data_IF_726822572681
#
_entry.id   IF_726822572681
#
_cell.length_a   1.000
_cell.length_b   1.000
_cell.length_c   1.000
_cell.angle_alpha   90.00
_cell.angle_beta   90.00
_cell.angle_gamma   90.00
#
_symmetry.space_group_name_H-M   'P 1'
#
loop_
_entity.id
_entity.type
_entity.pdbx_description
1 polymer ?
#
# COMPACT_ATOMS: atom_id res chain seq x y z
N UNK A 1 27.58 -32.83 17.82
CA UNK A 1 27.00 -32.58 19.35
C UNK A 1 26.09 -31.48 19.38
N UNK A 2 25.15 -31.12 19.72
CA UNK A 2 24.24 -29.78 19.66
C UNK A 2 24.46 -29.55 21.18
N UNK A 3 24.87 -28.52 21.75
CA UNK A 3 24.65 -27.96 22.35
C UNK A 3 23.79 -26.86 23.04
N UNK A 4 22.97 -26.62 24.29
CA UNK A 4 21.73 -25.98 24.90
C UNK A 4 21.97 -25.10 25.77
N UNK A 5 22.45 -23.92 25.92
CA UNK A 5 22.68 -22.80 27.14
C UNK A 5 21.15 -22.45 27.54
N UNK A 6 21.05 -21.79 28.42
CA UNK A 6 19.97 -20.57 28.68
C UNK A 6 20.09 -19.59 27.97
N UNK A 7 18.71 -19.56 27.52
CA UNK A 7 18.75 -18.19 26.51
C UNK A 7 19.12 -16.82 26.78
N UNK A 8 19.89 -16.53 26.05
CA UNK A 8 20.05 -14.77 26.46
C UNK A 8 18.74 -13.41 26.30
N UNK A 9 18.56 -12.87 27.05
CA UNK A 9 17.38 -12.09 26.66
C UNK A 9 17.18 -11.03 25.21
N UNK A 10 15.99 -10.99 24.50
CA UNK A 10 15.59 -10.83 23.52
C UNK A 10 16.26 -9.24 22.96
N UNK A 11 16.99 -8.93 24.03
CA UNK A 11 17.83 -6.91 23.38
C UNK A 11 19.22 -7.69 23.74
N UNK A 12 19.46 -8.68 23.73
CA UNK A 12 20.69 -8.94 23.18
C UNK A 12 20.93 -9.50 21.82
N UNK A 13 19.49 -10.36 20.81
CA UNK A 13 20.43 -10.59 19.82
C UNK A 13 19.89 -9.65 18.64
N UNK A 14 20.86 -9.63 17.68
CA UNK A 14 21.17 -8.87 16.62
C UNK A 14 19.88 -8.41 15.99
N UNK A 15 19.88 -7.34 15.20
CA UNK A 15 18.99 -7.09 14.77
C UNK A 15 18.90 -7.67 13.19
N UNK A 16 20.65 -8.21 12.86
CA UNK A 16 20.57 -8.67 11.54
C UNK A 16 19.74 -10.29 11.36
N UNK A 17 19.28 -10.63 12.89
CA UNK A 17 18.80 -12.03 13.11
C UNK A 17 17.50 -11.80 13.05
N UNK A 18 16.81 -10.67 12.59
CA UNK A 18 15.63 -10.26 13.28
C UNK A 18 14.74 -9.55 11.05
N UNK A 19 14.01 -10.28 11.02
CA UNK A 19 13.45 -10.05 9.43
C UNK A 19 12.45 -9.06 9.90
N UNK A 20 12.76 -8.04 8.53
CA UNK A 20 12.29 -6.17 8.75
C UNK A 20 10.75 -6.23 9.07
N UNK A 21 9.76 -7.33 8.36
CA UNK A 21 8.48 -7.29 8.51
C UNK A 21 7.79 -7.24 9.58
N UNK A 22 8.42 -8.41 10.61
CA UNK A 22 7.69 -9.02 11.97
C UNK A 22 8.60 -9.49 12.63
N UNK A 23 10.20 -8.65 12.70
CA UNK A 23 11.10 -9.08 13.33
C UNK A 23 11.07 -10.68 14.12
N UNK A 24 10.57 -11.57 12.67
CA UNK A 24 10.89 -12.98 13.16
C UNK A 24 12.15 -13.30 13.34
N UNK A 25 12.54 -14.03 14.31
CA UNK A 25 14.14 -14.77 14.13
C UNK A 25 14.31 -15.69 13.35
N UNK A 26 15.34 -15.84 12.46
CA UNK A 26 16.32 -16.31 11.66
C UNK A 26 17.84 -16.57 11.35
N UNK A 27 18.31 -17.52 10.43
CA UNK A 27 19.62 -17.64 10.80
C UNK A 27 20.47 -16.65 9.99
N UNK A 28 21.35 -16.28 9.74
CA UNK A 28 22.09 -15.95 8.95
C UNK A 28 23.14 -16.59 8.17
N UNK A 29 22.51 -16.49 6.46
CA UNK A 29 23.36 -17.56 5.65
C UNK A 29 24.63 -16.70 5.20
N UNK A 30 25.83 -17.01 5.22
CA UNK A 30 26.97 -16.35 4.62
C UNK A 30 27.42 -17.70 3.43
N UNK A 31 27.57 -17.45 2.68
CA UNK A 31 28.31 -18.02 1.14
C UNK A 31 29.51 -17.37 0.39
N UNK A 32 30.93 -18.20 0.91
CA UNK A 32 31.99 -17.59 0.59
C UNK A 32 32.10 -16.33 1.02
N UNK A 33 31.91 -15.87 2.12
CA UNK A 33 31.77 -14.88 3.28
C UNK A 33 31.00 -13.56 3.12
N UNK A 34 29.77 -13.72 1.68
CA UNK A 34 28.80 -13.11 1.23
C UNK A 34 27.61 -12.90 1.96
N UNK A 35 26.63 -12.11 2.83
CA UNK A 35 25.65 -12.50 3.46
C UNK A 35 24.12 -12.69 2.34
N UNK A 36 23.88 -13.38 2.19
CA UNK A 36 22.63 -14.07 1.36
C UNK A 36 21.15 -13.74 1.79
N UNK A 37 20.40 -13.82 0.64
CA UNK A 37 19.19 -13.37 1.33
C UNK A 37 18.09 -14.63 2.08
N UNK A 38 18.57 -14.74 3.12
CA UNK A 38 18.78 -16.16 4.17
C UNK A 38 17.10 -16.22 4.21
N UNK A 39 16.11 -15.42 4.06
CA UNK A 39 14.82 -15.42 3.57
C UNK A 39 14.42 -16.52 2.64
N UNK A 40 14.83 -16.60 1.48
CA UNK A 40 14.56 -17.66 -0.11
C UNK A 40 15.42 -19.16 0.59
N UNK A 41 16.84 -19.03 1.26
CA UNK A 41 17.57 -20.09 1.23
C UNK A 41 17.19 -21.20 2.19
N UNK A 42 16.78 -20.20 3.53
CA UNK A 42 16.35 -21.18 5.00
C UNK A 42 15.45 -20.42 5.89
N UNK A 43 14.37 -20.77 4.94
CA UNK A 43 13.32 -20.61 5.71
C UNK A 43 13.36 -21.09 7.26
N UNK A 44 13.31 -20.42 8.07
CA UNK A 44 12.02 -21.07 9.37
C UNK A 44 11.20 -21.23 9.72
N UNK A 45 10.16 -20.82 8.24
CA UNK A 45 8.57 -21.30 8.74
C UNK A 45 8.51 -22.58 7.39
N UNK A 46 9.42 -23.04 7.30
CA UNK A 46 9.12 -23.95 6.21
C UNK A 46 8.72 -25.10 6.74
N UNK A 47 8.47 -25.49 7.90
CA UNK A 47 7.70 -26.44 7.88
C UNK A 47 6.51 -26.17 9.21
N UNK A 48 5.75 -24.64 8.72
CA UNK A 48 4.88 -23.69 10.02
C UNK A 48 3.72 -24.83 9.73
N UNK A 49 3.24 -25.41 9.05
CA UNK A 49 1.94 -26.11 9.00
C UNK A 49 2.27 -27.30 10.19
N UNK A 50 3.24 -27.90 10.61
CA UNK A 50 3.25 -28.97 11.90
C UNK A 50 3.16 -28.10 13.08
N UNK A 51 2.77 -29.18 14.14
CA UNK A 51 2.88 -28.62 15.21
C UNK A 51 3.74 -28.03 15.69
N UNK A 52 4.00 -26.88 17.39
CA UNK A 52 5.38 -26.80 17.56
C UNK A 52 5.84 -27.52 18.87
N UNK A 53 5.51 -28.26 18.64
CA UNK A 53 5.92 -29.60 19.21
C UNK A 53 7.02 -30.74 18.44
N UNK A 54 6.67 -30.35 16.78
CA UNK A 54 7.22 -31.27 15.96
C UNK A 54 8.16 -30.28 15.38
N UNK A 55 8.63 -28.49 15.74
CA UNK A 55 9.32 -28.09 14.80
C UNK A 55 9.95 -26.80 16.19
N UNK A 56 11.08 -26.60 15.59
CA UNK A 56 11.79 -25.71 16.32
C UNK A 56 11.26 -23.84 15.53
N UNK A 57 10.16 -23.81 15.84
CA UNK A 57 9.84 -22.64 15.03
C UNK A 57 11.00 -20.95 15.26
N UNK A 58 11.98 -20.83 16.18
CA UNK A 58 12.60 -19.87 16.64
C UNK A 58 13.67 -20.30 16.56
N UNK A 59 14.55 -19.63 15.34
CA UNK A 59 16.33 -20.31 15.88
C UNK A 59 17.06 -18.87 15.55
N UNK A 60 18.15 -18.40 16.21
CA UNK A 60 19.26 -17.78 15.24
C UNK A 60 20.08 -18.51 15.41
N UNK A 61 21.38 -18.21 13.95
CA UNK A 61 22.56 -18.87 14.05
C UNK A 61 23.06 -18.27 13.00
N UNK A 62 24.28 -19.04 12.54
CA UNK A 62 24.86 -18.21 11.22
C UNK A 62 25.51 -19.87 10.57
N UNK A 63 24.71 -20.30 9.12
CA UNK A 63 24.92 -21.31 8.11
C UNK A 63 26.01 -20.73 7.46
N UNK A 64 27.89 -21.13 7.33
CA UNK A 64 28.80 -20.93 6.56
C UNK A 64 28.91 -21.59 5.49
N UNK A 65 28.86 -21.62 4.34
CA UNK A 65 29.25 -22.45 3.16
C UNK A 65 30.16 -21.63 2.42
N UNK A 66 31.35 -22.36 2.25
CA UNK A 66 32.14 -21.68 1.55
C UNK A 66 32.46 -23.30 0.41
N UNK A 67 32.85 -23.00 -0.75
CA UNK A 67 32.82 -23.65 -1.93
C UNK A 67 34.11 -22.71 -3.03
N UNK A 68 34.91 -23.83 -3.55
CA UNK A 68 35.88 -23.18 -4.90
C UNK A 68 35.49 -23.47 -5.96
N UNK A 69 34.09 -23.84 -5.95
CA UNK A 69 33.60 -24.03 -7.60
C UNK A 69 34.05 -22.97 -8.76
N UNK A 70 33.92 -22.61 -9.84
CA UNK A 70 33.73 -21.68 -10.31
C UNK A 70 32.46 -21.75 -10.69
N UNK A 71 31.46 -22.81 -10.88
CA UNK A 71 29.89 -23.08 -11.06
C UNK A 71 29.33 -21.91 -9.71
N UNK A 72 30.13 -21.70 -8.90
CA UNK A 72 29.66 -20.82 -7.79
C UNK A 72 29.11 -19.37 -8.26
N UNK A 73 28.40 -18.88 -9.17
CA UNK A 73 28.35 -17.59 -9.90
C UNK A 73 27.41 -17.11 -8.95
N UNK A 74 26.97 -15.35 -8.87
CA UNK A 74 26.13 -14.89 -8.15
C UNK A 74 26.15 -13.57 -8.85
N UNK A 75 24.69 -13.25 -8.44
CA UNK A 75 24.30 -12.12 -9.24
C UNK A 75 25.23 -10.73 -8.57
N UNK A 76 24.62 -9.74 -9.26
CA UNK A 76 25.63 -8.68 -9.35
C UNK A 76 25.80 -7.73 -7.78
N UNK A 77 24.35 -7.79 -7.19
CA UNK A 77 24.46 -7.61 -5.58
C UNK A 77 25.14 -8.70 -4.84
N UNK A 78 25.71 -9.76 -5.52
CA UNK A 78 25.89 -10.80 -4.62
C UNK A 78 25.15 -11.44 -3.66
N UNK A 79 23.67 -11.48 -3.32
CA UNK A 79 23.11 -11.74 -2.27
C UNK A 79 22.41 -12.76 -3.39
N UNK A 80 22.09 -13.40 -4.07
CA UNK A 80 21.45 -14.47 -4.58
C UNK A 80 22.57 -15.17 -5.90
N UNK A 81 22.16 -16.81 -5.53
CA UNK A 81 23.06 -17.59 -6.77
C UNK A 81 22.24 -17.12 -8.32
N UNK A 82 23.10 -17.02 -9.27
CA UNK A 82 23.05 -17.27 -10.50
C UNK A 82 22.73 -18.82 -10.85
N UNK A 83 21.27 -19.36 -11.46
CA UNK A 83 21.07 -20.58 -11.28
C UNK A 83 21.81 -21.65 -12.42
N UNK A 84 22.46 -22.59 -11.91
CA UNK A 84 22.73 -23.87 -12.62
C UNK A 84 22.97 -25.32 -11.42
N UNK A 85 23.16 -26.18 -12.17
CA UNK A 85 23.16 -27.58 -11.18
C UNK A 85 23.56 -27.90 -10.03
N UNK A 86 24.85 -26.82 -9.59
CA UNK A 86 25.53 -26.80 -8.71
C UNK A 86 24.68 -26.22 -7.57
N UNK A 87 24.36 -24.86 -7.91
CA UNK A 87 23.23 -23.91 -7.11
C UNK A 87 21.84 -24.62 -6.94
N UNK A 88 21.08 -25.11 -7.99
CA UNK A 88 20.15 -25.77 -7.13
C UNK A 88 20.38 -27.21 -6.34
N UNK A 89 21.23 -27.80 -6.10
CA UNK A 89 21.43 -29.04 -5.32
C UNK A 89 22.09 -28.33 -4.08
N UNK A 90 22.94 -27.45 -4.13
CA UNK A 90 23.02 -26.48 -2.78
C UNK A 90 21.73 -26.05 -1.98
N UNK A 91 20.95 -25.42 -3.09
CA UNK A 91 19.95 -25.00 -1.98
C UNK A 91 18.66 -26.27 -1.63
N UNK A 92 18.53 -27.10 -2.14
CA UNK A 92 18.45 -28.61 -1.75
C UNK A 92 19.15 -29.23 -0.17
N UNK A 93 20.30 -29.23 -0.67
CA UNK A 93 20.74 -29.45 0.96
C UNK A 93 20.64 -28.12 2.00
N UNK A 94 20.46 -27.29 1.68
CA UNK A 94 20.40 -26.06 2.11
C UNK A 94 18.98 -26.76 3.22
N UNK A 95 17.70 -26.42 2.57
CA UNK A 95 16.65 -26.73 2.90
C UNK A 95 16.22 -27.89 3.81
N UNK A 96 16.99 -29.25 3.58
CA UNK A 96 17.14 -30.39 3.66
C UNK A 96 17.31 -30.44 5.24
N UNK A 97 18.70 -29.50 5.54
CA UNK A 97 19.31 -28.94 6.46
C UNK A 97 18.84 -28.57 7.48
N UNK A 98 17.95 -27.41 7.04
CA UNK A 98 16.74 -26.76 7.81
C UNK A 98 15.87 -27.56 8.78
N UNK A 99 15.31 -28.52 7.74
CA UNK A 99 13.90 -29.48 7.81
C UNK A 99 15.05 -30.18 9.14
N UNK A 100 16.00 -30.81 9.27
CA UNK A 100 16.70 -31.72 10.05
C UNK A 100 16.92 -30.65 11.31
N UNK A 101 17.18 -29.79 11.09
CA UNK A 101 17.79 -29.01 12.09
C UNK A 101 16.51 -28.55 13.26
N UNK A 102 15.52 -28.55 12.51
CA UNK A 102 13.70 -28.00 12.74
C UNK A 102 13.32 -28.88 13.71
N UNK A 103 13.24 -30.41 13.28
CA UNK A 103 13.23 -31.85 13.80
C UNK A 103 13.92 -31.86 14.99
N UNK A 104 15.16 -32.64 14.79
CA UNK A 104 15.85 -32.59 15.57
C UNK A 104 15.64 -31.54 17.08
N UNK A 105 16.27 -30.56 16.65
CA UNK A 105 16.01 -29.63 17.33
C UNK A 105 14.46 -29.72 18.28
N UNK A 106 13.14 -29.86 17.80
CA UNK A 106 12.19 -29.78 18.60
C UNK A 106 12.23 -31.28 19.21
N UNK A 107 13.08 -32.39 19.05
CA UNK A 107 13.25 -34.06 19.90
C UNK A 107 14.00 -33.35 20.81
N UNK A 108 15.06 -32.89 20.91
CA UNK A 108 15.68 -32.49 22.23
C UNK A 108 15.38 -31.37 22.98
N UNK A 109 14.27 -30.49 22.29
CA UNK A 109 13.73 -29.74 23.14
C UNK A 109 12.66 -30.51 24.20
N UNK A 110 11.61 -30.99 23.15
CA UNK A 110 10.97 -32.57 23.87
C UNK A 110 11.53 -33.03 25.31
N UNK A 111 12.72 -33.74 24.66
CA UNK A 111 13.75 -34.57 25.87
C UNK A 111 14.04 -33.28 26.85
N UNK A 112 14.45 -32.35 27.04
CA UNK A 112 14.48 -31.07 28.01
C UNK A 112 13.56 -30.81 29.45
N UNK A 113 12.32 -31.03 28.74
CA UNK A 113 11.18 -30.87 29.35
C UNK A 113 10.90 -32.14 30.05
N UNK A 114 11.13 -33.62 29.90
CA UNK A 114 10.64 -34.41 30.10
C UNK A 114 12.05 -34.90 31.79
N UNK A 115 13.17 -34.40 31.32
CA UNK A 115 13.82 -34.58 32.64
C UNK A 115 13.92 -33.36 33.96
N UNK A 116 12.50 -32.59 34.08
CA UNK A 116 12.17 -31.57 34.64
C UNK A 116 10.86 -31.54 35.51
N UNK A 117 10.47 -33.33 35.75
CA UNK A 117 9.63 -33.61 36.34
C UNK A 117 10.11 -33.89 37.87
N UNK A 118 11.17 -32.63 38.80
CA UNK A 118 10.72 -32.64 40.20
C UNK A 118 9.26 -32.32 40.22
N UNK A 119 9.16 -33.63 41.46
CA UNK A 119 7.57 -33.49 42.09
C UNK A 119 7.54 -32.65 43.09
N UNK A 120 7.54 -31.15 42.66
CA UNK A 120 7.14 -30.29 43.92
C UNK A 120 5.66 -30.50 44.33
N UNK A 121 5.66 -31.72 45.49
CA UNK A 121 4.78 -31.17 46.61
C UNK A 121 4.63 -29.64 47.09
N UNK A 122 3.13 -29.52 47.54
CA UNK A 122 2.92 -28.38 48.55
C UNK A 122 3.63 -27.99 49.31
N UNK A 123 4.70 -27.13 48.98
CA UNK A 123 5.51 -27.08 50.54
C UNK A 123 4.66 -25.94 51.85
N UNK A 124 5.23 -26.89 52.82
CA UNK A 124 4.74 -26.18 54.30
C UNK A 124 4.72 -24.28 53.96
N UNK A 125 4.04 -23.90 54.31
CA UNK A 125 3.84 -22.29 54.05
C UNK A 125 5.03 -21.64 55.26
N UNK A 126 6.22 -22.03 54.91
CA UNK A 126 7.08 -21.05 55.20
C UNK A 126 6.61 -19.58 55.19
N UNK A 127 6.23 -18.75 55.81
CA UNK A 127 6.09 -17.10 55.85
C UNK A 127 7.26 -16.65 54.97
N UNK A 128 7.33 -16.51 53.68
CA UNK A 128 8.62 -15.56 53.37
C UNK A 128 7.85 -14.01 53.67
N UNK A 129 8.38 -13.40 54.31
CA UNK A 129 8.15 -11.77 54.24
C UNK A 129 8.04 -11.87 52.77
N UNK A 130 7.23 -11.42 51.77
CA UNK A 130 7.48 -10.90 50.85
C UNK A 130 7.97 -9.57 50.38
N UNK A 131 9.24 -9.46 50.06
CA UNK A 131 9.90 -8.17 49.67
C UNK A 131 9.20 -7.65 48.44
N UNK A 132 8.48 -6.54 48.52
CA UNK A 132 7.61 -6.39 47.44
C UNK A 132 8.55 -5.41 46.88
N UNK A 133 9.59 -5.66 45.73
CA UNK A 133 10.29 -5.18 44.97
C UNK A 133 9.20 -4.79 43.89
N UNK A 134 8.61 -3.73 44.29
CA UNK A 134 7.78 -2.49 43.37
C UNK A 134 8.12 -2.61 41.49
N UNK A 135 7.40 -3.78 40.78
CA UNK A 135 7.74 -3.38 39.31
C UNK A 135 7.44 -2.01 38.48
N UNK A 136 7.59 -1.80 37.33
CA UNK A 136 7.13 -0.44 36.81
C UNK A 136 6.13 -1.17 36.05
N UNK A 137 5.24 0.26 36.67
CA UNK A 137 3.96 0.51 35.52
C UNK A 137 4.06 0.52 33.90
N UNK A 138 2.53 0.04 33.39
CA UNK A 138 2.99 -0.49 31.91
C UNK A 138 1.50 0.07 31.48
N UNK A 139 0.95 0.10 30.17
CA UNK A 139 0.18 0.03 29.48
C UNK A 139 0.59 -0.62 28.13
N UNK A 140 -0.74 -1.57 27.88
CA UNK A 140 -0.14 -2.27 27.06
C UNK A 140 -1.62 -2.23 25.90
N UNK A 141 -1.05 -1.95 24.90
CA UNK A 141 -1.93 -1.68 23.17
C UNK A 141 -2.12 -2.74 23.15
N UNK A 142 -3.75 -2.86 22.42
CA UNK A 142 -3.96 -3.87 21.76
C UNK A 142 -3.68 -3.82 20.13
N UNK A 143 -2.62 -4.58 19.70
CA UNK A 143 -2.01 -4.50 17.84
C UNK A 143 -2.85 -4.76 17.18
N UNK A 144 -4.04 -5.93 17.65
CA UNK A 144 -4.81 -5.99 15.99
C UNK A 144 -6.05 -5.21 16.03
N UNK A 145 -6.00 -3.84 16.90
CA UNK A 145 -6.85 -2.81 16.38
C UNK A 145 -6.40 -2.58 14.90
N UNK A 146 -7.41 -1.77 13.74
CA UNK A 146 -6.68 -0.83 12.98
C UNK A 146 -6.31 0.50 13.28
N UNK A 147 -4.96 0.84 12.90
CA UNK A 147 -4.68 2.09 12.70
C UNK A 147 -4.55 2.66 11.59
N UNK A 148 -5.21 2.33 10.61
CA UNK A 148 -5.82 2.58 9.12
C UNK A 148 -7.00 3.11 8.92
N UNK A 149 -7.61 4.08 8.16
CA UNK A 149 -9.08 4.19 8.38
C UNK A 149 -8.85 4.81 6.84
N UNK A 150 -10.41 4.89 6.09
CA UNK A 150 -10.33 5.58 5.34
C UNK A 150 -11.57 6.68 5.70
N UNK A 151 -11.24 7.90 4.81
CA UNK A 151 -11.94 9.13 5.13
C UNK A 151 -13.42 9.05 4.52
N UNK A 152 -14.15 9.90 4.58
CA UNK A 152 -14.79 10.02 6.17
C UNK A 152 -14.54 9.04 7.35
N UNK A 153 -14.20 9.05 8.06
CA UNK A 153 -13.88 8.04 9.17
C UNK A 153 -15.36 8.22 10.01
N UNK A 154 -15.21 6.92 10.33
CA UNK A 154 -16.51 6.87 11.64
C UNK A 154 -16.02 7.26 13.21
N UNK A 155 -16.76 7.84 13.85
CA UNK A 155 -15.93 7.86 15.17
C UNK A 155 -15.78 6.59 15.46
N UNK A 156 -13.94 6.97 16.33
CA UNK A 156 -13.35 5.82 16.63
C UNK A 156 -13.15 5.74 18.40
N UNK A 157 -13.58 4.70 19.18
CA UNK A 157 -13.62 4.74 20.44
C UNK A 157 -12.04 4.46 20.78
N UNK A 158 -11.36 5.26 21.20
CA UNK A 158 -9.91 5.02 21.49
C UNK A 158 -9.39 4.33 23.09
N UNK A 159 -10.33 4.43 23.74
CA UNK A 159 -9.80 3.05 24.81
C UNK A 159 -10.24 1.81 24.46
N UNK A 160 -10.66 1.75 23.25
CA UNK A 160 -10.52 0.09 22.95
C UNK A 160 -9.17 -0.22 22.05
N UNK A 161 -8.19 0.70 21.83
CA UNK A 161 -6.33 0.59 21.63
C UNK A 161 -6.10 0.10 23.10
N UNK A 162 -6.58 0.37 24.11
CA UNK A 162 -6.25 -0.39 25.67
C UNK A 162 -6.21 -1.64 26.12
N UNK A 163 -5.26 -2.23 25.86
CA UNK A 163 -5.39 -3.99 25.95
C UNK A 163 -5.72 -3.97 27.40
N UNK A 164 -4.18 -3.61 28.26
CA UNK A 164 -4.35 -3.64 29.48
C UNK A 164 -3.54 -2.69 30.22
N UNK A 165 -3.54 -2.18 31.45
CA UNK A 165 -2.43 -1.59 32.35
C UNK A 165 -2.62 -1.88 33.44
N UNK A 166 -1.39 -1.86 33.90
CA UNK A 166 -0.75 -2.24 35.35
C UNK A 166 0.21 -1.59 36.25
N UNK A 167 -0.48 -1.25 37.31
CA UNK A 167 0.37 -0.90 38.33
C UNK A 167 1.80 -0.71 38.68
N UNK A 168 2.37 -0.70 39.37
CA UNK A 168 3.91 -0.95 39.76
C UNK A 168 4.13 -1.74 40.65
N UNK A 169 2.63 -2.21 41.55
CA UNK A 169 2.80 -3.61 42.01
C UNK A 169 1.82 -4.92 41.03
N UNK A 170 1.82 -4.66 40.14
CA UNK A 170 1.83 -5.47 39.39
C UNK A 170 -0.01 -5.79 39.04
N UNK A 171 -0.46 -4.78 39.62
CA UNK A 171 -1.64 -4.68 39.91
C UNK A 171 -2.85 -4.45 38.72
N UNK A 172 -3.74 -5.17 38.00
CA UNK A 172 -4.82 -4.35 36.52
C UNK A 172 -4.91 -2.87 37.33
N UNK A 173 -5.46 -1.86 36.71
CA UNK A 173 -5.85 -0.66 36.55
C UNK A 173 -6.64 0.05 36.01
N UNK A 174 -8.12 0.34 36.15
CA UNK A 174 -9.41 0.27 34.98
C UNK A 174 -8.72 1.85 34.16
N UNK A 175 -9.14 1.52 33.04
CA UNK A 175 -8.85 1.96 31.40
C UNK A 175 -9.47 3.31 31.37
N UNK A 176 -10.63 4.07 32.63
CA UNK A 176 -10.63 5.08 33.14
C UNK A 176 -9.61 5.86 33.62
N UNK A 177 -8.60 5.03 34.49
CA UNK A 177 -7.63 5.90 35.40
C UNK A 177 -6.59 6.45 33.80
N UNK A 178 -6.80 5.89 32.25
CA UNK A 178 -5.68 6.69 31.68
C UNK A 178 -6.17 8.38 31.13
N UNK A 179 -5.70 8.63 31.09
CA UNK A 179 -5.42 9.92 30.28
C UNK A 179 -5.30 9.67 28.80
N UNK A 180 -6.00 10.07 27.44
CA UNK A 180 -6.05 9.88 26.56
C UNK A 180 -5.93 11.28 25.62
N UNK A 181 -4.84 11.40 24.86
CA UNK A 181 -4.58 12.75 24.00
C UNK A 181 -4.68 12.38 22.70
N UNK A 182 -4.96 13.13 21.85
CA UNK A 182 -4.63 13.45 20.33
C UNK A 182 -4.21 14.62 20.05
N UNK A 183 -2.68 14.42 19.36
CA UNK A 183 -1.97 15.08 18.77
C UNK A 183 -1.52 16.14 20.09
N UNK A 184 -1.32 15.43 21.14
CA UNK A 184 -0.53 16.01 22.25
C UNK A 184 -1.70 17.41 23.19
N UNK A 185 -3.10 17.18 22.28
CA UNK A 185 -4.29 17.64 23.16
C UNK A 185 -4.98 16.90 23.96
N UNK A 186 -5.68 16.70 25.43
CA UNK A 186 -6.33 16.05 25.68
C UNK A 186 -7.45 15.42 25.26
N UNK A 187 -8.01 14.51 25.01
CA UNK A 187 -9.08 13.93 24.69
C UNK A 187 -10.27 13.54 25.88
N UNK A 188 -11.07 14.47 26.21
CA UNK A 188 -12.01 14.39 27.01
C UNK A 188 -13.02 13.53 27.27
N UNK A 189 -13.89 13.23 25.73
CA UNK A 189 -14.42 12.17 25.30
C UNK A 189 -14.13 10.66 25.22
N UNK A 190 -12.70 10.76 25.03
CA UNK A 190 -12.10 9.30 24.49
C UNK A 190 -12.16 8.85 23.33
N UNK A 191 -13.29 9.79 22.60
CA UNK A 191 -13.97 9.42 21.15
C UNK A 191 -13.16 9.80 20.32
N UNK A 192 -12.55 9.87 19.18
CA UNK A 192 -11.97 10.58 18.16
C UNK A 192 -13.15 11.20 17.24
N UNK A 193 -13.39 12.22 16.73
CA UNK A 193 -14.48 12.41 15.67
C UNK A 193 -14.07 11.96 14.46
N UNK A 194 -15.16 11.91 13.67
CA UNK A 194 -15.12 11.57 12.30
C UNK A 194 -14.23 12.68 11.53
N UNK A 195 -13.09 12.39 10.92
CA UNK A 195 -11.71 12.94 10.13
C UNK A 195 -12.36 12.77 8.67
N UNK A 196 -12.43 14.17 8.28
CA UNK A 196 -12.70 14.30 7.01
C UNK A 196 -11.60 14.59 5.42
N UNK A 197 -10.59 14.76 6.33
CA UNK A 197 -9.18 15.09 5.77
C UNK A 197 -7.91 14.31 5.60
N UNK A 198 -7.60 13.83 4.88
CA UNK A 198 -6.00 13.05 5.28
C UNK A 198 -5.08 13.47 5.65
N UNK A 199 -4.92 12.93 6.44
CA UNK A 199 -3.92 13.22 7.78
C UNK A 199 -3.58 12.23 8.65
N UNK A 200 -2.43 11.92 9.77
CA UNK A 200 -1.58 11.45 10.72
C UNK A 200 -2.21 11.44 11.85
N UNK A 201 -2.93 11.21 13.11
CA UNK A 201 -3.18 11.60 14.04
C UNK A 201 -2.02 10.75 15.36
N UNK A 202 -1.48 11.40 15.92
CA UNK A 202 -0.66 10.53 17.28
C UNK A 202 -1.61 10.75 18.14
N UNK A 203 -1.49 9.54 19.08
CA UNK A 203 -2.75 9.08 19.80
C UNK A 203 -1.50 8.84 21.17
N UNK A 204 -1.59 9.44 22.32
CA UNK A 204 -1.15 9.04 23.68
C UNK A 204 -1.56 8.64 24.60
N UNK A 205 -1.05 7.11 25.24
CA UNK A 205 -1.90 6.70 26.34
C UNK A 205 -1.51 7.41 27.82
N UNK A 206 -1.41 8.20 28.97
CA UNK A 206 -0.87 8.71 29.69
C UNK A 206 -1.65 7.99 31.10
N UNK A 207 -0.90 7.34 31.88
CA UNK A 207 -1.28 6.49 33.23
C UNK A 207 -0.16 7.16 34.36
N UNK A 208 -0.46 7.67 35.37
CA UNK A 208 0.07 7.91 36.30
C UNK A 208 0.27 7.21 37.62
N UNK A 209 1.21 6.66 37.75
CA UNK A 209 1.11 5.84 38.62
C UNK A 209 2.25 6.00 39.93
N UNK A 210 1.56 6.00 41.11
CA UNK A 210 1.75 6.30 43.04
C UNK A 210 3.05 6.35 42.88
N UNK A 211 3.92 5.13 42.34
CA UNK A 211 5.13 4.89 42.72
C UNK A 211 6.01 5.19 41.35
N UNK A 212 5.81 4.85 40.64
CA UNK A 212 6.93 5.08 39.16
C UNK A 212 7.26 6.26 38.41
N UNK A 213 5.76 7.23 38.78
CA UNK A 213 5.87 7.91 38.28
C UNK A 213 4.95 7.67 36.73
N UNK A 214 4.73 8.42 35.60
CA UNK A 214 4.09 8.78 34.66
C UNK A 214 4.72 7.86 33.21
N UNK A 215 3.83 7.13 32.46
CA UNK A 215 4.11 6.06 32.01
C UNK A 215 3.45 6.67 30.72
N UNK A 216 3.75 6.33 29.52
CA UNK A 216 3.12 6.98 28.45
C UNK A 216 3.29 5.84 27.21
N UNK A 217 2.24 5.67 26.27
CA UNK A 217 2.20 4.76 25.03
C UNK A 217 1.57 5.52 24.39
N UNK A 218 2.23 4.68 22.79
CA UNK A 218 1.59 5.60 21.85
C UNK A 218 1.10 4.98 20.33
N UNK A 219 0.52 5.40 19.75
CA UNK A 219 0.06 4.91 18.47
C UNK A 219 -0.08 6.52 17.49
N UNK A 220 -0.09 5.25 16.31
CA UNK A 220 -0.27 6.68 15.05
C UNK A 220 -1.14 5.91 14.27
N UNK A 221 -2.88 6.79 14.28
CA UNK A 221 -3.53 6.53 13.27
C UNK A 221 -3.61 7.68 11.88
N UNK A 222 -3.60 6.81 11.06
CA UNK A 222 -3.47 7.16 9.73
C UNK A 222 -4.68 6.86 8.94
N UNK A 223 -5.23 8.60 7.94
CA UNK A 223 -6.31 8.32 7.73
C UNK A 223 -6.25 9.18 6.40
N UNK A 224 -6.62 8.00 4.97
CA UNK A 224 -6.60 7.75 3.85
C UNK A 224 -7.67 8.17 2.82
N UNK A 225 -7.10 8.74 1.90
CA UNK A 225 -8.48 8.25 0.88
C UNK A 225 -8.99 7.38 0.67
N UNK A 226 -10.12 6.93 0.48
CA UNK A 226 -10.32 5.29 -0.17
C UNK A 226 -10.08 5.67 -1.86
N UNK A 227 -9.21 4.28 -1.56
CA UNK A 227 -9.17 4.76 -3.53
C UNK A 227 -9.69 3.05 -3.95
N UNK A 228 -10.25 3.40 -5.54
CA UNK A 228 -11.10 2.50 -5.74
C UNK A 228 -10.74 1.72 -7.13
N UNK A 229 -10.74 0.69 -8.02
CA UNK A 229 -10.13 -0.09 -8.91
C UNK A 229 -10.93 0.80 -9.94
N UNK A 230 -10.66 1.53 -11.41
CA UNK A 230 -11.14 1.48 -12.58
C UNK A 230 -10.37 0.45 -13.37
N UNK A 231 -11.77 -0.58 -13.51
CA UNK A 231 -11.21 -1.49 -13.90
C UNK A 231 -12.00 -2.17 -15.48
N UNK A 232 -11.28 -3.11 -16.43
CA UNK A 232 -12.08 -3.36 -17.62
C UNK A 232 -13.24 -4.58 -17.56
N UNK A 233 -12.16 -4.91 -16.44
CA UNK A 233 -13.21 -6.27 -16.47
C UNK A 233 -12.48 -6.86 -14.51
N UNK A 234 -13.43 -7.78 -13.95
CA UNK A 234 -12.61 -8.23 -12.44
C UNK A 234 -11.27 -8.26 -12.08
N UNK A 235 -10.50 -7.40 -11.12
CA UNK A 235 -9.17 -7.52 -11.09
C UNK A 235 -8.61 -7.22 -9.83
N UNK A 236 -8.55 -7.72 -8.90
CA UNK A 236 -8.21 -7.58 -7.46
C UNK A 236 -7.12 -6.19 -7.39
N UNK A 237 -6.46 -5.36 -8.06
CA UNK A 237 -5.29 -4.43 -8.79
C UNK A 237 -5.66 -3.98 -9.65
N UNK A 238 -6.02 -2.67 -9.98
CA UNK A 238 -5.90 -1.65 -10.83
C UNK A 238 -4.65 -0.72 -11.17
N UNK A 239 -3.83 -0.86 -12.35
CA UNK A 239 -3.24 0.67 -12.14
C UNK A 239 -3.67 1.97 -12.38
N UNK A 240 -4.76 1.85 -12.91
CA UNK A 240 -6.14 3.10 -13.08
C UNK A 240 -6.66 3.13 -11.89
N UNK A 241 -6.95 3.69 -10.63
CA UNK A 241 -7.86 4.49 -9.73
C UNK A 241 -8.03 5.46 -9.64
N UNK A 242 -9.18 5.36 -8.42
CA UNK A 242 -9.79 6.61 -8.22
C UNK A 242 -10.36 6.70 -7.08
N UNK A 243 -10.62 7.84 -6.75
CA UNK A 243 -10.82 8.33 -4.99
C UNK A 243 -12.33 8.44 -4.63
N UNK A 244 -13.00 7.30 -5.14
CA UNK A 244 -14.41 6.90 -4.76
C UNK A 244 -14.70 5.72 -4.16
N UNK A 245 -15.89 5.62 -3.15
CA UNK A 245 -16.19 4.79 -2.31
C UNK A 245 -16.42 3.11 -2.69
N UNK A 246 -16.58 3.53 -4.34
CA UNK A 246 -16.67 2.25 -4.94
C UNK A 246 -15.99 2.06 -5.89
N UNK A 247 -15.50 0.81 -7.03
CA UNK A 247 -14.86 0.81 -8.67
C UNK A 247 -15.68 1.09 -9.12
N UNK A 248 -15.13 1.34 -10.10
CA UNK A 248 -15.57 1.66 -11.92
C UNK A 248 -15.19 0.72 -12.46
N UNK A 249 -16.26 0.21 -13.31
CA UNK A 249 -16.24 -0.73 -14.27
C UNK A 249 -16.45 0.16 -15.91
N UNK A 250 -15.72 -0.12 -16.47
CA UNK A 250 -15.80 0.82 -18.12
C UNK A 250 -16.28 0.06 -18.61
N UNK A 251 -17.65 0.33 -19.55
CA UNK A 251 -18.61 -0.49 -20.24
C UNK A 251 -17.74 0.03 -22.35
N UNK A 252 -17.04 0.91 -22.02
CA UNK A 252 -16.61 0.96 -23.30
C UNK A 252 -15.50 -0.44 -23.91
N UNK A 253 -16.01 -1.51 -24.77
CA UNK A 253 -15.06 -2.61 -24.87
C UNK A 253 -13.97 -2.54 -25.42
N UNK A 254 -13.23 -1.65 -26.06
CA UNK A 254 -12.17 -1.77 -26.69
C UNK A 254 -11.06 -1.15 -25.67
N UNK A 255 -12.02 -0.08 -24.70
CA UNK A 255 -10.84 0.51 -23.77
C UNK A 255 -10.90 -0.15 -22.50
N UNK A 256 -11.81 -1.20 -21.99
CA UNK A 256 -12.00 -2.14 -21.52
C UNK A 256 -11.28 -3.14 -20.96
N UNK A 257 -11.03 -3.56 -22.75
CA UNK A 257 -9.66 -5.06 -22.81
C UNK A 257 -8.56 -4.05 -22.89
N UNK A 258 -8.17 -2.63 -23.38
CA UNK A 258 -6.80 -2.62 -23.15
C UNK A 258 -6.42 -2.28 -21.68
N UNK A 259 -7.32 -1.38 -20.92
CA UNK A 259 -6.96 -1.07 -19.32
C UNK A 259 -7.05 -2.86 -18.72
N UNK A 260 -7.88 -3.93 -19.33
CA UNK A 260 -7.48 -5.44 -18.36
C UNK A 260 -5.52 -5.68 -18.92
N UNK A 261 -5.24 -5.41 -19.99
CA UNK A 261 -3.85 -6.08 -20.72
C UNK A 261 -3.33 -4.85 -19.76
N UNK A 262 -3.55 -3.45 -19.61
CA UNK A 262 -2.17 -3.33 -19.11
C UNK A 262 -2.25 -3.48 -17.68
N UNK A 263 -3.68 -3.44 -16.71
CA UNK A 263 -3.27 -4.10 -15.36
C UNK A 263 -2.55 -5.97 -15.60
N UNK A 264 -2.71 -6.53 -16.34
CA UNK A 264 -2.05 -7.60 -16.43
C UNK A 264 -0.52 -7.54 -16.74
N UNK A 265 -0.53 -6.85 -17.35
CA UNK A 265 1.36 -6.44 -17.72
C UNK A 265 1.75 -5.85 -16.09
N UNK A 266 1.29 -5.06 -15.71
CA UNK A 266 1.62 -4.28 -14.54
C UNK A 266 1.54 -4.92 -13.38
N UNK A 267 1.07 -6.33 -13.06
CA UNK A 267 1.15 -7.01 -12.02
C UNK A 267 2.26 -7.80 -12.05
N UNK A 268 2.54 -8.21 -13.51
CA UNK A 268 4.22 -9.00 -13.13
C UNK A 268 5.41 -8.52 -12.85
N UNK A 269 6.45 -9.21 -12.25
CA UNK A 269 7.68 -8.66 -11.52
C UNK A 269 8.56 -7.84 -12.59
N UNK A 270 8.33 -8.38 -13.60
CA UNK A 270 8.78 -7.41 -14.83
C UNK A 270 8.56 -5.91 -15.19
N UNK A 271 7.50 -5.18 -14.80
CA UNK A 271 6.52 -4.38 -15.48
C UNK A 271 7.40 -3.36 -15.75
N UNK A 272 8.95 -2.80 -14.80
CA UNK A 272 9.60 -1.86 -15.08
C UNK A 272 9.71 -2.08 -16.48
N UNK A 273 9.99 -3.39 -17.19
CA UNK A 273 10.41 -3.72 -18.65
C UNK A 273 9.46 -2.79 -19.35
N UNK A 274 8.56 -3.09 -18.92
CA UNK A 274 6.94 -2.44 -20.00
C UNK A 274 6.48 -1.34 -19.77
N UNK A 275 6.83 -0.35 -19.18
CA UNK A 275 6.62 1.05 -18.67
C UNK A 275 6.62 2.02 -20.23
N UNK A 276 7.15 1.87 -21.19
CA UNK A 276 6.96 2.97 -22.32
C UNK A 276 5.52 1.81 -23.22
N UNK A 277 5.49 0.56 -23.23
CA UNK A 277 4.17 0.19 -23.98
C UNK A 277 3.21 0.35 -23.08
N UNK A 278 2.91 0.26 -21.74
CA UNK A 278 1.84 0.62 -20.69
C UNK A 278 1.81 2.26 -21.17
N UNK A 279 2.45 3.51 -20.92
CA UNK A 279 2.87 4.66 -21.58
C UNK A 279 2.09 4.88 -22.91
N UNK A 280 2.44 4.56 -23.61
CA UNK A 280 1.39 4.22 -25.22
C UNK A 280 0.29 3.78 -25.23
N UNK A 281 0.03 2.51 -24.18
CA UNK A 281 -1.64 2.52 -23.91
C UNK A 281 -2.41 2.75 -23.60
N UNK A 282 -1.50 3.71 -22.43
CA UNK A 282 -2.43 4.77 -22.03
C UNK A 282 -2.98 6.01 -22.86
N UNK A 283 -2.10 6.35 -23.64
CA UNK A 283 -2.44 7.17 -25.06
C UNK A 283 -3.43 6.46 -25.76
N UNK A 284 -3.49 5.48 -26.37
CA UNK A 284 -4.89 4.80 -26.72
C UNK A 284 -5.78 4.72 -25.91
N UNK A 285 -6.09 4.77 -24.87
CA UNK A 285 -7.02 4.86 -23.71
C UNK A 285 -7.53 6.04 -24.24
N UNK A 286 -7.23 7.44 -23.95
CA UNK A 286 -7.41 8.56 -24.33
C UNK A 286 -8.16 8.83 -25.58
N UNK A 287 -7.22 8.48 -26.54
CA UNK A 287 -8.10 8.39 -28.14
C UNK A 287 -8.98 7.76 -28.29
N UNK A 288 -9.12 6.56 -28.06
CA UNK A 288 -10.39 5.97 -28.18
C UNK A 288 -11.46 5.85 -27.33
N UNK A 289 -11.50 6.74 -26.13
CA UNK A 289 -12.44 6.97 -25.30
C UNK A 289 -12.81 8.50 -26.00
N UNK A 290 -12.10 9.31 -25.97
CA UNK A 290 -12.21 11.09 -26.50
C UNK A 290 -13.05 10.76 -27.83
N UNK A 291 -12.36 9.97 -28.76
CA UNK A 291 -13.07 9.86 -30.18
C UNK A 291 -14.27 8.79 -30.27
N UNK A 292 -14.98 7.99 -29.63
CA UNK A 292 -16.01 7.47 -29.10
C UNK A 292 -17.01 8.46 -28.39
N UNK A 293 -16.56 9.43 -27.25
CA UNK A 293 -17.43 10.36 -26.95
C UNK A 293 -18.08 11.40 -27.90
N UNK A 294 -16.81 11.90 -28.87
CA UNK A 294 -17.26 13.20 -29.87
C UNK A 294 -18.21 12.38 -30.57
N UNK A 295 -18.11 10.93 -31.48
CA UNK A 295 -18.91 10.34 -32.48
C UNK A 295 -20.62 10.23 -31.70
N UNK A 296 -20.44 9.60 -30.13
CA UNK A 296 -21.86 9.21 -30.18
C UNK A 296 -22.33 10.69 -30.13
N UNK A 297 -21.76 11.43 -29.49
CA UNK A 297 -22.67 13.37 -28.40
C UNK A 297 -22.07 14.28 -29.63
N UNK A 298 -21.79 14.15 -30.65
CA UNK A 298 -21.44 15.02 -31.83
C UNK A 298 -22.25 16.17 -31.65
N UNK A 299 -23.29 16.28 -31.52
CA UNK A 299 -24.29 17.41 -30.97
C UNK A 299 -23.23 18.56 -29.60
N UNK A 300 -22.64 17.85 -28.69
CA UNK A 300 -22.39 18.61 -27.70
C UNK A 300 -20.71 19.42 -27.73
N UNK A 301 -20.16 18.93 -29.18
CA UNK A 301 -18.88 19.58 -29.04
C UNK A 301 -19.07 20.48 -30.03
N UNK A 302 -18.21 21.31 -30.26
CA UNK A 302 -18.28 22.54 -30.99
C UNK A 302 -17.09 22.41 -32.19
N UNK A 303 -17.14 22.57 -33.54
CA UNK A 303 -15.80 22.20 -34.22
C UNK A 303 -14.98 23.52 -34.41
N UNK A 304 -13.74 23.49 -33.74
CA UNK A 304 -12.53 24.88 -33.48
C UNK A 304 -12.65 25.25 -34.81
N UNK A 305 -12.20 26.57 -34.72
CA UNK A 305 -11.44 27.64 -35.34
C UNK A 305 -10.15 27.38 -35.14
N UNK A 306 -8.93 26.94 -35.11
CA UNK A 306 -7.69 26.90 -35.31
C UNK A 306 -6.69 28.23 -35.45
N UNK A 307 -7.65 29.32 -36.49
CA UNK A 307 -7.07 30.82 -36.33
C UNK A 307 -7.61 31.77 -35.82
N UNK A 308 -8.82 31.40 -34.70
CA UNK A 308 -9.46 31.88 -33.42
C UNK A 308 -8.58 31.79 -32.52
N UNK A 309 -8.16 31.05 -32.12
CA UNK A 309 -7.15 30.57 -30.95
C UNK A 309 -5.81 31.35 -30.46
N UNK A 310 -5.50 32.01 -30.04
CA UNK A 310 -4.74 32.56 -29.30
C UNK A 310 -2.88 32.23 -29.64
N UNK A 311 -2.23 32.87 -29.73
CA UNK A 311 -0.37 32.06 -30.55
C UNK A 311 -0.25 31.05 -29.50
N UNK A 312 -0.38 31.05 -28.17
CA UNK A 312 -0.11 29.95 -27.15
C UNK A 312 -1.21 28.87 -27.21
N UNK A 313 -2.16 28.74 -27.54
CA UNK A 313 -3.24 27.73 -27.78
C UNK A 313 -3.09 27.15 -28.90
N UNK A 314 -2.44 28.15 -30.12
CA UNK A 314 -2.20 27.35 -31.09
C UNK A 314 -1.16 26.30 -31.52
N UNK A 315 -0.23 27.13 -30.53
CA UNK A 315 1.26 25.81 -30.14
C UNK A 315 1.28 24.82 -29.77
N UNK A 316 0.53 25.41 -28.05
CA UNK A 316 0.39 23.87 -27.21
C UNK A 316 -0.78 22.96 -28.14
N UNK A 317 -1.66 22.98 -28.89
CA UNK A 317 -2.77 22.52 -28.95
C UNK A 317 -2.61 22.01 -30.62
N UNK A 318 -1.36 21.16 -30.83
CA UNK A 318 -0.88 20.96 -32.54
C UNK A 318 -1.60 19.57 -32.60
N UNK A 319 -1.70 18.77 -31.17
CA UNK A 319 -1.93 17.23 -31.27
C UNK A 319 -3.56 17.14 -30.95
N UNK A 320 -4.14 16.62 -32.16
CA UNK A 320 -5.12 16.43 -32.10
C UNK A 320 -5.68 15.73 -30.88
N UNK A 321 -5.51 15.20 -29.99
CA UNK A 321 -6.05 14.61 -28.96
C UNK A 321 -5.32 15.28 -27.92
N UNK A 322 -4.85 15.84 -27.81
CA UNK A 322 -4.72 16.98 -27.01
C UNK A 322 -5.70 17.64 -27.02
N UNK A 323 -6.56 18.27 -28.12
CA UNK A 323 -7.51 19.62 -28.45
C UNK A 323 -9.04 18.55 -27.83
N UNK A 324 -8.96 17.38 -28.17
CA UNK A 324 -10.02 16.43 -27.82
C UNK A 324 -10.35 16.40 -26.09
N UNK A 325 -9.10 16.08 -25.91
CA UNK A 325 -9.14 15.67 -24.66
C UNK A 325 -9.38 16.84 -23.60
N UNK A 326 -8.82 18.11 -24.09
CA UNK A 326 -8.81 19.43 -23.10
C UNK A 326 -10.58 19.92 -23.45
N UNK A 327 -11.29 19.74 -25.48
CA UNK A 327 -12.92 19.83 -25.28
C UNK A 327 -13.47 19.57 -24.57
N UNK A 328 -13.35 18.55 -23.80
CA UNK A 328 -14.12 17.49 -22.94
C UNK A 328 -14.32 17.91 -21.88
N UNK A 329 -12.79 17.93 -21.14
CA UNK A 329 -12.46 18.62 -20.02
C UNK A 329 -12.95 20.27 -19.40
N UNK A 330 -12.69 20.81 -20.61
CA UNK A 330 -13.74 22.17 -20.58
C UNK A 330 -14.95 22.41 -20.68
N UNK A 331 -15.77 21.50 -21.40
CA UNK A 331 -17.03 21.00 -21.42
C UNK A 331 -17.27 20.38 -20.11
N UNK A 332 -16.74 19.60 -19.01
CA UNK A 332 -17.52 19.46 -17.88
C UNK A 332 -16.92 20.75 -16.85
N UNK A 333 -16.11 21.12 -16.82
CA UNK A 333 -15.97 22.16 -16.18
C UNK A 333 -16.99 23.50 -16.04
N UNK A 334 -17.22 23.79 -17.60
CA UNK A 334 -18.50 24.64 -17.94
C UNK A 334 -19.50 24.63 -17.51
N UNK A 335 -19.86 22.95 -17.01
CA UNK A 335 -21.37 22.84 -17.04
C UNK A 335 -21.31 22.12 -15.55
N UNK A 336 -22.07 23.09 -14.51
CA UNK A 336 -21.93 22.58 -13.48
C UNK A 336 -22.79 21.66 -12.87
N UNK A 337 -24.07 21.34 -13.71
CA UNK A 337 -24.54 20.23 -13.70
C UNK A 337 -24.61 18.80 -14.23
N UNK A 338 -23.64 19.23 -15.28
CA UNK A 338 -23.17 18.11 -16.08
C UNK A 338 -21.79 17.19 -14.59
N UNK A 339 -21.37 18.73 -14.06
CA UNK A 339 -20.37 17.85 -13.07
C UNK A 339 -20.70 17.45 -12.25
N UNK A 340 -21.96 17.68 -11.78
CA UNK A 340 -22.83 17.45 -10.74
C UNK A 340 -23.34 15.81 -10.60
N UNK A 341 -24.39 15.62 -12.07
CA UNK A 341 -24.25 14.23 -12.35
C UNK A 341 -23.05 13.63 -12.37
N UNK A 342 -22.01 14.28 -13.07
CA UNK A 342 -20.77 12.79 -13.10
C UNK A 342 -20.31 12.49 -11.88
N UNK A 343 -20.17 13.60 -10.59
CA UNK A 343 -19.74 13.20 -9.20
C UNK A 343 -21.11 12.44 -8.93
N UNK A 344 -21.99 12.41 -9.22
CA UNK A 344 -23.26 11.44 -8.18
C UNK A 344 -23.09 10.06 -9.04
N UNK A 345 -22.75 10.04 -10.20
CA UNK A 345 -23.04 8.24 -10.81
C UNK A 345 -21.29 7.86 -10.18
N UNK A 346 -20.14 8.89 -10.11
CA UNK A 346 -18.73 8.12 -9.56
C UNK A 346 -18.92 7.98 -8.20
N UNK A 347 -20.06 8.31 -7.31
CA UNK A 347 -19.55 8.56 -5.67
C UNK A 347 -18.55 9.19 -5.45
N UNK A 348 -18.27 10.57 -5.92
CA UNK A 348 -17.10 11.53 -5.37
C UNK A 348 -17.39 12.47 -4.83
N UNK A 349 -17.02 13.23 -3.92
CA UNK A 349 -18.07 14.33 -3.35
C UNK A 349 -17.72 15.46 -4.74
N UNK A 350 -18.11 16.55 -5.06
CA UNK A 350 -18.06 17.79 -6.02
C UNK A 350 -16.77 18.54 -6.03
N UNK A 351 -16.06 19.10 -4.66
CA UNK A 351 -15.25 19.35 -4.47
C UNK A 351 -13.73 18.17 -5.20
N UNK A 352 -13.95 17.52 -4.36
CA UNK A 352 -13.10 16.59 -5.10
C UNK A 352 -12.85 15.94 -6.26
N UNK A 353 -13.73 15.82 -6.82
CA UNK A 353 -14.24 16.06 -8.73
C UNK A 353 -13.98 17.03 -9.39
N UNK A 354 -14.25 18.31 -8.80
CA UNK A 354 -13.41 19.34 -9.43
C UNK A 354 -12.36 19.56 -9.44
N UNK A 355 -11.27 19.67 -8.07
CA UNK A 355 -9.96 19.22 -8.02
C UNK A 355 -9.40 18.21 -8.94
N UNK A 356 -9.94 17.02 -9.62
CA UNK A 356 -9.66 15.84 -10.32
C UNK A 356 -10.01 16.57 -11.65
N UNK A 357 -10.49 17.69 -12.10
CA UNK A 357 -10.59 18.48 -13.61
C UNK A 357 -9.31 19.23 -13.71
N UNK A 358 -8.26 19.42 -13.61
CA UNK A 358 -7.28 20.10 -13.52
C UNK A 358 -6.58 20.09 -15.03
N UNK A 359 -7.09 20.82 -16.13
CA UNK A 359 -6.31 20.86 -17.26
C UNK A 359 -4.83 20.38 -17.27
N UNK A 360 -3.49 21.10 -16.30
CA UNK A 360 -2.72 20.63 -16.46
C UNK A 360 -2.31 19.46 -16.42
N UNK A 361 -3.10 18.46 -15.23
CA UNK A 361 -2.65 16.90 -15.17
C UNK A 361 -2.98 15.91 -16.65
N UNK A 362 -4.16 16.67 -17.24
CA UNK A 362 -4.44 16.41 -18.11
C UNK A 362 -2.94 16.14 -19.14
N UNK A 363 -2.61 17.46 -19.83
CA UNK A 363 -1.45 17.50 -20.53
C UNK A 363 -0.46 17.10 -20.16
N UNK A 364 -0.11 16.92 -18.86
CA UNK A 364 1.14 16.33 -18.45
C UNK A 364 0.83 14.83 -18.84
N UNK A 365 -0.07 14.46 -18.11
CA UNK A 365 -0.42 12.68 -18.45
C UNK A 365 -0.66 12.15 -20.52
N UNK A 366 -0.81 13.34 -21.01
CA UNK A 366 -0.94 12.84 -22.69
C UNK A 366 0.29 13.05 -23.07
N UNK A 367 1.33 14.39 -22.52
CA UNK A 367 2.74 14.21 -22.75
C UNK A 367 3.43 13.18 -22.47
N UNK A 368 3.59 12.93 -21.15
CA UNK A 368 3.85 11.67 -20.64
C UNK A 368 3.78 10.04 -21.29
N UNK A 369 2.65 10.13 -21.99
CA UNK A 369 2.13 9.10 -23.08
C UNK A 369 2.67 9.01 -24.60
N UNK A 370 3.33 9.74 -24.53
CA UNK A 370 3.81 10.75 -26.15
C UNK A 370 5.19 9.92 -26.24
N UNK A 371 5.13 8.12 -26.15
CA UNK A 371 6.74 7.66 -26.63
C UNK A 371 6.85 7.33 -28.24
N UNK A 372 7.17 8.50 -28.72
CA UNK A 372 8.06 8.60 -29.80
C UNK A 372 9.40 8.08 -29.86
N UNK A 373 9.33 6.93 -31.56
CA UNK A 373 10.76 6.98 -31.80
C UNK A 373 11.92 7.63 -31.65
N UNK A 374 12.07 8.89 -31.48
CA UNK A 374 13.12 9.31 -31.19
C UNK A 374 12.92 10.75 -29.81
N UNK A 375 11.60 10.13 -28.99
CA UNK A 375 11.19 11.12 -27.61
C UNK A 375 11.74 10.20 -26.33
N UNK A 376 12.75 10.70 -25.90
CA UNK A 376 12.39 10.43 -24.13
C UNK A 376 12.28 9.25 -23.57
N UNK A 377 12.34 8.27 -23.90
CA UNK A 377 12.01 7.36 -23.17
C UNK A 377 12.99 7.06 -21.84
N UNK A 378 14.07 8.22 -22.06
CA UNK A 378 15.17 7.99 -21.14
C UNK A 378 14.71 9.00 -19.57
N UNK A 379 12.97 9.37 -19.70
CA UNK A 379 12.90 10.28 -18.76
C UNK A 379 11.47 10.00 -18.16
N UNK A 380 10.48 8.33 -18.48
CA UNK A 380 9.95 7.86 -18.15
C UNK A 380 9.50 7.55 -17.25
N UNK A 381 9.62 7.48 -15.99
CA UNK A 381 9.75 6.80 -14.23
C UNK A 381 8.22 6.41 -14.26
N UNK A 382 8.44 5.07 -13.20
CA UNK A 382 7.33 4.38 -12.96
C UNK A 382 6.36 5.73 -12.45
N UNK A 383 6.77 6.44 -11.53
CA UNK A 383 5.90 7.33 -11.03
C UNK A 383 4.98 8.27 -12.08
N UNK A 384 5.69 8.25 -12.83
CA UNK A 384 4.99 9.20 -13.98
C UNK A 384 3.70 8.82 -14.56
N UNK A 385 3.90 7.45 -14.70
CA UNK A 385 3.23 6.26 -15.64
C UNK A 385 1.51 6.34 -14.69
N UNK A 386 2.01 6.05 -13.77
CA UNK A 386 1.26 6.01 -12.60
C UNK A 386 0.21 6.75 -12.82
N UNK A 387 1.00 8.23 -12.32
CA UNK A 387 0.03 9.49 -12.29
C UNK A 387 -0.50 9.97 -13.43
N UNK A 388 0.27 8.75 -14.92
CA UNK A 388 -0.65 9.34 -15.77
C UNK A 388 -1.83 8.00 -16.05
N UNK A 389 -1.76 7.19 -15.66
CA UNK A 389 -2.83 6.33 -15.48
C UNK A 389 -4.35 6.81 -14.90
N UNK A 390 -3.88 7.61 -13.29
CA UNK A 390 -4.80 7.98 -12.36
C UNK A 390 -5.44 9.13 -13.14
N UNK A 391 -4.81 9.61 -14.24
CA UNK A 391 -5.45 10.83 -14.81
C UNK A 391 -6.55 10.25 -16.28
N UNK A 392 -6.05 9.16 -16.62
CA UNK A 392 -6.42 8.71 -17.54
C UNK A 392 -7.74 7.73 -17.50
N UNK A 393 -7.52 7.13 -16.14
CA UNK A 393 -8.49 6.87 -15.64
C UNK A 393 -9.71 7.55 -15.47
N UNK A 394 -9.73 9.04 -14.58
CA UNK A 394 -10.56 9.81 -14.30
C UNK A 394 -11.46 10.18 -15.72
N UNK A 395 -10.63 10.76 -17.03
CA UNK A 395 -10.92 10.90 -18.54
C UNK A 395 -11.70 9.55 -19.10
N UNK A 396 -11.29 8.27 -19.24
CA UNK A 396 -12.36 7.41 -19.04
C UNK A 396 -13.51 7.25 -18.76
N UNK A 397 -13.65 7.22 -17.11
CA UNK A 397 -14.79 7.24 -16.71
C UNK A 397 -15.88 8.59 -16.83
N UNK A 398 -15.27 9.61 -17.38
CA UNK A 398 -16.01 11.04 -17.67
C UNK A 398 -16.66 10.24 -18.74
N UNK A 399 -15.66 9.88 -19.84
CA UNK A 399 -16.04 9.44 -21.34
C UNK A 399 -17.22 8.48 -21.39
N UNK A 400 -17.16 7.18 -20.30
CA UNK A 400 -18.13 5.95 -20.22
C UNK A 400 -19.23 6.53 -19.32
N UNK A 401 -19.27 7.15 -18.67
CA UNK A 401 -20.49 8.15 -18.14
C UNK A 401 -21.06 8.78 -19.07
N UNK A 402 -20.79 9.10 -19.50
CA UNK A 402 -21.24 10.61 -20.67
C UNK A 402 -22.22 9.55 -22.25
N UNK A 403 -20.89 8.57 -22.41
CA UNK A 403 -21.41 7.63 -23.69
C UNK A 403 -22.64 7.02 -23.37
N UNK A 404 -22.93 6.63 -21.95
CA UNK A 404 -23.79 5.85 -21.29
C UNK A 404 -25.27 6.33 -21.16
N UNK A 405 -25.27 7.95 -20.62
CA UNK A 405 -25.96 8.72 -20.72
C UNK A 405 -27.12 8.95 -21.57
N UNK A 406 -28.60 8.98 -20.84
CA UNK A 406 -30.07 8.70 -21.75
C UNK A 406 -29.37 10.56 -22.66
N UNK A 407 -30.64 10.07 -23.81
CA UNK A 407 -30.65 11.30 -24.54
C UNK A 407 -31.53 12.33 -23.84
N UNK A 408 -32.25 12.17 -23.14
CA UNK A 408 -33.29 12.93 -22.39
C UNK A 408 -32.88 13.50 -21.24
N UNK A 409 -31.86 12.86 -20.18
CA UNK A 409 -31.01 13.33 -19.05
C UNK A 409 -30.18 14.47 -19.48
N UNK A 410 -29.37 14.31 -20.70
CA UNK A 410 -28.62 15.06 -21.39
C UNK A 410 -29.04 16.53 -21.98
N UNK A 411 -30.41 16.36 -22.37
CA UNK A 411 -31.20 17.45 -22.77
C UNK A 411 -31.36 18.20 -21.66
N UNK A 412 -31.70 17.73 -20.54
CA UNK A 412 -32.39 18.33 -18.84
C UNK A 412 -31.12 19.48 -18.49
N UNK A 413 -29.79 18.61 -18.54
CA UNK A 413 -28.72 19.38 -18.36
C UNK A 413 -28.54 20.74 -18.97
N UNK A 414 -28.79 20.74 -19.96
CA UNK A 414 -29.03 22.44 -20.69
C UNK A 414 -27.80 22.83 -21.04
N UNK A 415 -26.89 21.50 -21.58
CA UNK A 415 -25.13 22.05 -22.01
C UNK A 415 -25.00 23.42 -22.94
N UNK A 416 -24.05 24.28 -22.48
CA UNK A 416 -23.33 25.30 -22.67
C UNK A 416 -21.98 24.71 -23.51
N UNK A 417 -21.75 24.82 -24.63
CA UNK A 417 -20.75 24.39 -25.38
C UNK A 417 -19.32 25.21 -25.06
N UNK A 418 -18.44 24.84 -25.47
CA UNK A 418 -17.31 24.84 -25.37
C UNK A 418 -16.57 26.06 -26.77
N UNK A 419 -16.48 27.35 -26.00
CA UNK A 419 -15.64 28.05 -27.24
C UNK A 419 -14.11 28.37 -27.50
N UNK A 420 -13.62 28.76 -28.62
CA UNK A 420 -12.23 29.12 -28.91
C UNK A 420 -11.48 29.98 -27.66
N UNK A 421 -12.57 30.60 -26.90
CA UNK A 421 -11.47 31.62 -25.68
C UNK A 421 -12.02 30.97 -24.71
N UNK A 422 -12.84 29.98 -24.53
CA UNK A 422 -12.95 28.89 -23.77
C UNK A 422 -11.48 27.99 -23.08
N UNK A 423 -11.18 27.47 -24.25
CA UNK A 423 -9.83 26.62 -24.86
C UNK A 423 -8.23 27.41 -24.24
N UNK A 424 -8.83 29.31 -24.93
CA UNK A 424 -7.74 29.91 -24.49
C UNK A 424 -7.66 30.28 -23.05
N UNK A 425 -8.56 30.41 -22.42
CA UNK A 425 -7.66 30.18 -20.90
C UNK A 425 -8.25 29.22 -20.13
N UNK A 426 -7.36 28.29 -20.61
CA UNK A 426 -6.75 26.94 -20.20
C UNK A 426 -5.43 27.05 -20.55
N UNK A 427 -4.80 28.30 -21.49
CA UNK A 427 -3.29 28.10 -21.15
C UNK A 427 -3.29 29.63 -20.91
N UNK A 428 -3.67 30.69 -20.20
CA UNK A 428 -3.06 31.56 -19.40
C UNK A 428 -2.79 30.82 -18.27
N UNK A 429 -1.61 31.32 -17.67
CA UNK A 429 -1.08 31.68 -16.73
C UNK A 429 -1.70 32.87 -15.53
#
# INVERSE_FOLDING_TARGET
MFHFNNGKNSKSVSYLNRRVHDDALYPLVYINKNLFNNIIIFDPEVLRKKSSRETLPQMIGRVCVVSKSERMEFNSDRTNFVENSLTRDLLRDLESLNKLIQTEGADLKNGLKKSKNVPTGKAFPTEKEKDLKNGIASIFIDRKRNTTFYIPSEQIDLEEYIFQVKNSKGENVKKSDVTIMVNGKDSVKRVLNSVEEPCELIINFKYNDEITGVVISEILLSFEKKVSNISGRVQEKSLFTIQSGSGYKVSIETVSDIIHAIDKIYSTRNKDEYLPLIACSIRSVFEISSDKLLKTHKQLFTKFNVQEFNSRTRTEVKDTLLKNVLHIICLVNKNAKLRTKLSDVIDISFSTFTNLLNSSDFKAAIKNSHVGAHQSTRFLSKPKVEVSADVCGIFVVICDVMINMEKNDLVELDIVKVTESDIDQMFVI
#
